data_IF_271593283660
#
_entry.id   IF_271593283660
#
_cell.length_a   1.000
_cell.length_b   1.000
_cell.length_c   1.000
_cell.angle_alpha   90.00
_cell.angle_beta   90.00
_cell.angle_gamma   90.00
#
_symmetry.space_group_name_H-M   'P 1'
#
loop_
_entity.id
_entity.type
_entity.pdbx_description
1 polymer ?
#
# COMPACT_ATOMS: atom_id res chain seq x y z
N UNK A 1 5.71 7.46 -32.56
CA UNK A 1 6.59 6.37 -31.37
C UNK A 1 5.76 5.91 -30.54
N UNK A 2 6.76 4.88 -29.71
CA UNK A 2 6.18 3.77 -28.78
C UNK A 2 5.74 4.56 -27.77
N UNK A 3 4.67 4.50 -27.09
CA UNK A 3 4.39 5.08 -25.39
C UNK A 3 5.48 4.52 -24.55
N UNK A 4 6.29 5.22 -23.98
CA UNK A 4 6.95 4.58 -22.96
C UNK A 4 6.41 3.35 -21.99
N UNK A 5 7.14 2.77 -21.58
CA UNK A 5 6.53 1.29 -20.91
C UNK A 5 6.19 2.07 -19.19
N UNK A 6 5.23 1.20 -18.74
CA UNK A 6 5.19 1.00 -17.10
C UNK A 6 6.03 0.65 -16.36
N UNK A 7 6.77 1.32 -15.14
CA UNK A 7 7.52 0.45 -14.36
C UNK A 7 7.75 -1.12 -14.26
N UNK A 8 5.97 -1.27 -14.00
CA UNK A 8 6.10 -3.01 -14.37
C UNK A 8 5.98 -3.79 -15.12
N UNK A 9 6.06 -3.32 -16.29
CA UNK A 9 6.33 -4.12 -17.65
C UNK A 9 7.90 -4.33 -17.64
N UNK A 10 8.76 -3.96 -17.05
CA UNK A 10 10.40 -3.66 -16.89
C UNK A 10 10.48 -4.70 -15.81
N UNK A 11 9.80 -5.13 -15.08
CA UNK A 11 10.06 -6.46 -13.83
C UNK A 11 9.75 -8.13 -14.18
N UNK A 12 10.93 -8.30 -14.04
CA UNK A 12 11.43 -10.24 -14.05
C UNK A 12 10.20 -10.95 -13.40
N UNK A 13 10.16 -11.88 -13.05
CA UNK A 13 9.22 -12.42 -12.15
C UNK A 13 9.56 -12.71 -10.59
N UNK A 14 10.35 -12.17 -10.03
CA UNK A 14 10.48 -11.70 -8.51
C UNK A 14 9.98 -10.41 -8.18
N UNK A 15 10.23 -10.69 -6.58
CA UNK A 15 9.41 -9.30 -5.77
C UNK A 15 10.94 -8.62 -6.34
N UNK A 16 10.75 -7.04 -6.51
CA UNK A 16 11.53 -6.10 -6.96
C UNK A 16 11.85 -5.10 -5.87
N UNK A 17 10.96 -5.05 -4.91
CA UNK A 17 11.48 -4.60 -3.04
C UNK A 17 12.43 -4.15 -2.49
N UNK A 18 13.24 -5.20 -3.01
CA UNK A 18 14.82 -5.69 -2.60
C UNK A 18 15.35 -4.44 -2.68
N UNK A 19 15.40 -4.14 -4.41
CA UNK A 19 15.82 -3.13 -4.98
C UNK A 19 15.65 -1.90 -5.29
N UNK A 20 14.10 -1.54 -4.61
CA UNK A 20 13.37 -0.31 -5.00
C UNK A 20 12.47 0.16 -3.86
N UNK A 21 12.50 -0.47 -2.79
CA UNK A 21 11.80 0.09 -1.51
C UNK A 21 12.22 0.10 -0.19
N UNK A 22 12.06 0.82 0.27
CA UNK A 22 12.75 1.18 1.97
C UNK A 22 11.32 1.52 2.82
N UNK A 23 10.69 0.73 3.66
CA UNK A 23 10.47 1.10 4.89
C UNK A 23 11.17 1.37 6.05
N UNK A 24 10.46 2.01 6.87
CA UNK A 24 11.24 2.66 8.08
C UNK A 24 10.39 2.99 9.54
N UNK A 25 9.82 2.19 9.90
CA UNK A 25 9.29 1.67 11.12
C UNK A 25 9.00 3.14 12.40
N UNK A 26 8.30 3.31 12.93
CA UNK A 26 8.35 4.50 14.37
C UNK A 26 9.76 4.29 14.93
N UNK A 27 10.20 2.92 15.25
CA UNK A 27 11.21 2.73 16.23
C UNK A 27 12.57 2.98 15.45
N UNK A 28 12.62 3.81 14.13
CA UNK A 28 13.37 3.54 13.19
C UNK A 28 14.01 2.24 12.63
N UNK A 29 13.70 1.09 12.91
CA UNK A 29 13.72 -0.11 12.21
C UNK A 29 13.31 -0.04 10.57
N UNK A 30 14.72 -0.42 10.05
CA UNK A 30 14.68 -0.43 8.41
C UNK A 30 14.17 -2.02 7.56
N UNK A 31 13.18 -2.21 6.95
CA UNK A 31 12.99 -3.34 6.50
C UNK A 31 12.99 -2.66 4.52
N UNK A 32 13.26 -4.12 4.06
CA UNK A 32 12.48 -3.48 2.16
C UNK A 32 10.75 -3.66 2.17
N UNK A 33 10.34 -3.92 2.94
CA UNK A 33 8.93 -3.27 2.85
C UNK A 33 8.38 -3.58 4.38
N UNK A 34 6.24 -3.18 3.72
CA UNK A 34 6.12 -3.51 5.02
C UNK A 34 5.80 -5.05 5.47
N UNK A 35 5.99 -6.02 4.56
CA UNK A 35 5.94 -7.40 4.86
C UNK A 35 7.18 -8.83 4.53
N UNK A 36 7.55 -7.92 5.06
CA UNK A 36 9.23 -8.13 5.16
C UNK A 36 10.27 -7.92 6.83
N UNK A 37 10.52 -8.85 7.48
CA UNK A 37 10.69 -9.03 8.85
C UNK A 37 11.98 -8.88 9.23
N UNK A 38 13.23 -8.71 7.98
CA UNK A 38 14.45 -8.75 8.20
C UNK A 38 14.56 -6.97 8.27
N UNK A 39 15.74 -7.05 9.48
CA UNK A 39 16.56 -5.88 9.78
C UNK A 39 17.27 -5.52 8.97
N UNK A 40 17.16 -4.52 8.59
CA UNK A 40 18.14 -4.11 7.56
C UNK A 40 19.21 -3.09 8.04
N UNK A 41 18.81 -2.61 9.18
CA UNK A 41 19.18 -1.48 10.57
C UNK A 41 18.52 -0.84 11.09
N UNK A 42 19.00 0.45 11.80
CA UNK A 42 18.21 1.14 12.36
C UNK A 42 18.68 3.10 11.98
N UNK A 43 17.70 3.65 11.31
CA UNK A 43 17.80 5.43 10.83
C UNK A 43 18.73 5.86 12.48
N UNK A 44 18.52 5.70 13.49
CA UNK A 44 18.77 5.94 14.83
C UNK A 44 20.55 5.95 14.65
N UNK A 45 20.92 4.75 14.10
CA UNK A 45 22.42 4.13 14.35
C UNK A 45 23.02 4.24 12.86
N UNK A 46 22.30 3.99 11.87
CA UNK A 46 23.49 3.81 10.88
C UNK A 46 22.50 4.77 9.47
N UNK A 47 24.03 5.24 8.51
CA UNK A 47 23.60 5.89 7.94
C UNK A 47 22.77 5.02 6.54
N UNK A 48 21.71 5.91 5.04
CA UNK A 48 20.56 5.21 4.87
C UNK A 48 21.07 4.49 3.75
N UNK A 49 22.92 4.67 3.29
CA UNK A 49 23.56 3.78 2.66
C UNK A 49 23.98 2.61 3.29
N UNK A 50 24.41 2.66 4.55
CA UNK A 50 24.71 1.73 4.91
C UNK A 50 23.98 0.46 5.31
N UNK A 51 22.78 1.04 5.51
CA UNK A 51 21.43 -0.04 5.68
C UNK A 51 20.94 0.08 4.80
N UNK A 52 20.91 0.41 3.58
CA UNK A 52 20.70 -0.35 2.36
C UNK A 52 21.66 -1.18 1.45
N UNK A 53 22.92 -0.88 1.36
CA UNK A 53 23.79 -2.35 1.16
C UNK A 53 24.47 -3.00 2.37
N UNK A 54 23.84 -3.18 3.52
CA UNK A 54 23.49 -4.01 4.64
C UNK A 54 24.07 -5.54 3.82
N UNK A 55 24.63 -6.33 4.63
CA UNK A 55 24.52 -8.03 5.05
C UNK A 55 23.35 -8.29 4.52
N UNK A 56 22.39 -8.09 5.64
CA UNK A 56 21.24 -8.30 5.58
C UNK A 56 20.35 -7.87 4.53
N UNK A 57 20.70 -6.61 3.85
CA UNK A 57 19.91 -6.33 2.59
C UNK A 57 20.41 -6.96 1.03
N UNK A 58 21.87 -7.43 1.17
CA UNK A 58 22.35 -8.24 0.11
C UNK A 58 22.01 -9.60 0.32
N UNK A 59 21.73 -10.12 1.65
CA UNK A 59 20.86 -11.76 1.82
C UNK A 59 19.43 -11.39 1.15
N UNK A 60 18.62 -10.16 1.44
CA UNK A 60 17.38 -10.57 1.14
C UNK A 60 17.22 -10.37 -0.65
N UNK A 61 18.16 -9.30 -1.41
CA UNK A 61 18.27 -9.29 -2.47
C UNK A 61 18.55 -11.09 -3.22
N UNK A 62 19.75 -11.33 -2.93
CA UNK A 62 19.95 -13.29 -3.01
C UNK A 62 18.63 -13.97 -2.74
N UNK A 63 18.74 -14.06 -1.70
CA UNK A 63 17.16 -14.83 -1.72
C UNK A 63 16.07 -14.71 -2.51
N UNK A 64 15.31 -13.58 -2.42
CA UNK A 64 14.12 -13.20 -3.30
C UNK A 64 14.56 -13.13 -4.84
N UNK A 65 16.03 -12.97 -5.12
CA UNK A 65 16.06 -13.37 -6.25
C UNK A 65 16.32 -15.04 -6.90
N UNK A 66 16.70 -15.61 -6.45
CA UNK A 66 16.34 -17.42 -5.77
C UNK A 66 14.71 -17.75 -5.89
N UNK A 67 13.90 -16.69 -6.08
CA UNK A 67 12.78 -17.31 -5.22
C UNK A 67 12.44 -17.76 -3.78
N UNK A 68 13.20 -18.03 -2.90
CA UNK A 68 13.08 -18.32 -1.67
C UNK A 68 12.76 -16.98 -0.71
N UNK A 69 11.58 -16.85 -0.89
CA UNK A 69 10.68 -15.33 -0.36
C UNK A 69 10.80 -15.80 1.46
N UNK A 70 10.52 -17.19 2.15
CA UNK A 70 10.37 -17.40 3.36
C UNK A 70 11.64 -17.11 3.90
N UNK A 71 13.27 -17.86 3.47
CA UNK A 71 13.90 -17.37 4.20
C UNK A 71 14.61 -16.44 3.80
N UNK A 72 13.78 -15.44 3.11
CA UNK A 72 14.07 -14.27 3.21
C UNK A 72 13.42 -12.81 4.14
N UNK A 73 12.33 -13.69 4.72
CA UNK A 73 12.00 -12.97 5.90
C UNK A 73 10.54 -12.69 5.40
N UNK A 74 10.17 -12.78 3.94
CA UNK A 74 8.90 -12.66 4.11
C UNK A 74 6.97 -13.08 4.26
N UNK A 75 6.73 -12.17 4.44
CA UNK A 75 4.98 -12.64 4.74
C UNK A 75 4.05 -13.50 3.71
N UNK A 76 4.02 -14.86 3.69
CA UNK A 76 3.45 -15.51 2.70
C UNK A 76 2.09 -14.83 2.41
N UNK A 77 1.20 -13.96 3.23
CA UNK A 77 0.43 -13.94 2.61
C UNK A 77 0.43 -12.20 2.21
N UNK A 78 2.06 -11.61 2.00
CA UNK A 78 2.02 -10.46 1.30
C UNK A 78 0.91 -10.51 0.28
N UNK A 79 0.89 -8.95 -0.65
CA UNK A 79 0.36 -8.76 -1.98
C UNK A 79 0.83 -9.31 -3.37
N UNK A 80 2.43 -10.10 -2.77
CA UNK A 80 2.97 -10.21 -3.56
C UNK A 80 2.84 -11.90 -3.99
N UNK A 81 3.04 -12.71 -2.79
CA UNK A 81 2.79 -13.71 -2.96
C UNK A 81 1.15 -14.43 -2.76
N UNK A 82 0.53 -13.72 -1.65
CA UNK A 82 -1.10 -13.99 -1.80
C UNK A 82 -1.01 -15.53 -1.08
N UNK A 83 -0.69 -15.66 -0.68
CA UNK A 83 -0.27 -17.01 -0.04
C UNK A 83 0.26 -18.51 -0.73
N UNK A 84 1.01 -17.60 -1.54
CA UNK A 84 1.90 -18.91 -2.46
C UNK A 84 2.89 -19.17 -1.39
N UNK A 85 3.18 -20.71 -1.02
CA UNK A 85 4.38 -21.20 -0.46
C UNK A 85 5.41 -21.52 -1.05
N UNK A 86 6.41 -20.40 -1.64
CA UNK A 86 7.54 -19.44 -2.42
C UNK A 86 8.28 -19.85 -3.72
N UNK A 87 7.89 -21.26 -4.38
CA UNK A 87 8.03 -21.94 -5.60
C UNK A 87 7.72 -21.65 -7.00
N UNK A 88 5.82 -20.87 -6.53
CA UNK A 88 4.99 -21.18 -7.76
C UNK A 88 4.11 -19.84 -8.06
N UNK A 89 5.00 -18.61 -7.02
CA UNK A 89 4.15 -17.62 -6.81
C UNK A 89 3.72 -16.85 -8.50
N UNK A 90 3.19 -16.15 -8.78
CA UNK A 90 2.95 -15.79 -10.06
C UNK A 90 2.59 -14.29 -9.39
N UNK A 91 3.39 -13.32 -10.86
CA UNK A 91 3.12 -11.96 -10.27
C UNK A 91 1.60 -11.65 -10.08
N UNK A 92 1.39 -10.76 -9.18
CA UNK A 92 -0.03 -9.79 -9.43
C UNK A 92 -0.15 -8.96 -10.83
N UNK A 93 -1.05 -9.17 -10.80
CA UNK A 93 -1.71 -8.12 -12.41
C UNK A 93 -1.49 -6.62 -11.46
N UNK A 94 -0.81 -6.10 -12.82
CA UNK A 94 -0.22 -4.30 -12.27
C UNK A 94 -0.79 -3.38 -11.66
N UNK A 95 -2.07 -3.91 -11.70
CA UNK A 95 -3.10 -3.14 -11.18
C UNK A 95 -3.21 -3.49 -9.34
N UNK A 96 -2.81 -4.50 -9.59
CA UNK A 96 -2.89 -4.84 -7.82
C UNK A 96 -1.73 -5.29 -7.54
N UNK A 97 -0.59 -4.05 -7.69
CA UNK A 97 0.46 -4.29 -7.17
C UNK A 97 0.39 -2.99 -6.24
N UNK A 98 1.48 -3.49 -5.02
CA UNK A 98 1.63 -3.15 -3.64
C UNK A 98 1.87 -1.43 -3.54
N UNK A 99 2.39 -1.15 -4.58
CA UNK A 99 2.58 0.31 -5.51
C UNK A 99 2.27 0.53 -6.45
N UNK A 100 1.56 1.75 -6.42
CA UNK A 100 0.64 2.43 -7.84
C UNK A 100 2.03 2.40 -8.73
N UNK A 101 1.58 1.38 -10.27
CA UNK A 101 1.88 1.62 -11.09
C UNK A 101 2.48 2.76 -11.79
N UNK A 102 3.61 3.35 -12.67
CA UNK A 102 3.75 4.27 -13.24
C UNK A 102 4.34 3.94 -14.47
N UNK A 103 4.23 5.53 -15.72
CA UNK A 103 4.66 5.26 -16.47
C UNK A 103 6.30 5.66 -16.36
N UNK A 104 7.41 5.10 -16.98
CA UNK A 104 8.62 5.34 -16.71
C UNK A 104 8.68 7.14 -17.15
N UNK A 105 9.53 7.80 -16.75
CA UNK A 105 9.52 9.60 -17.16
C UNK A 105 11.07 9.09 -18.36
N UNK A 106 10.95 9.89 -19.13
CA UNK A 106 11.87 10.42 -20.30
C UNK A 106 12.66 11.04 -20.69
N UNK A 107 13.34 11.19 -19.51
CA UNK A 107 13.50 13.06 -19.00
C UNK A 107 14.71 12.38 -18.92
N UNK A 108 15.91 13.43 -18.16
CA UNK A 108 17.18 12.99 -17.34
C UNK A 108 17.32 13.70 -16.14
N UNK A 109 15.89 13.79 -15.39
CA UNK A 109 16.00 13.74 -14.22
C UNK A 109 16.44 13.02 -13.04
N UNK A 110 17.04 13.37 -11.92
CA UNK A 110 17.39 12.80 -11.11
C UNK A 110 16.58 11.33 -10.57
N UNK A 111 15.24 11.42 -10.91
CA UNK A 111 14.41 10.01 -10.64
C UNK A 111 14.54 9.07 -11.99
N UNK A 112 14.28 9.50 -13.05
CA UNK A 112 14.72 8.49 -14.52
C UNK A 112 15.76 8.11 -14.20
N UNK A 113 16.96 8.76 -14.50
CA UNK A 113 18.31 7.61 -13.77
C UNK A 113 18.15 7.26 -12.80
N UNK A 114 18.20 7.32 -11.70
CA UNK A 114 17.43 6.15 -10.58
C UNK A 114 16.63 5.22 -11.11
N UNK A 115 15.38 5.28 -11.74
CA UNK A 115 15.04 3.88 -12.25
C UNK A 115 15.65 3.23 -12.96
N UNK A 116 16.33 4.14 -13.71
CA UNK A 116 17.20 3.20 -15.04
C UNK A 116 18.03 2.43 -14.52
N UNK A 117 18.78 2.92 -13.18
CA UNK A 117 19.92 2.05 -12.37
C UNK A 117 19.10 0.73 -11.70
N UNK A 118 18.23 1.41 -10.82
CA UNK A 118 17.54 -0.07 -9.88
C UNK A 118 16.78 -1.05 -11.38
N UNK A 119 16.63 -0.54 -12.47
CA UNK A 119 16.05 -1.89 -13.25
C UNK A 119 17.06 -2.42 -13.42
N UNK A 120 18.26 -1.73 -13.69
CA UNK A 120 19.96 -2.93 -14.72
C UNK A 120 20.03 -3.46 -13.31
N UNK A 121 20.10 -2.97 -12.34
CA UNK A 121 20.41 -3.58 -11.14
C UNK A 121 19.75 -4.63 -10.66
N UNK A 122 18.62 -4.56 -10.96
CA UNK A 122 17.61 -5.80 -10.79
C UNK A 122 17.68 -6.99 -11.60
N UNK A 123 17.79 -6.66 -12.61
CA UNK A 123 17.50 -7.62 -14.14
C UNK A 123 18.59 -8.42 -13.52
N UNK A 124 20.04 -7.64 -12.95
CA UNK A 124 21.19 -8.62 -13.20
C UNK A 124 21.44 -9.28 -11.28
N UNK A 125 20.22 -8.86 -11.36
CA UNK A 125 19.80 -9.18 -9.48
C UNK A 125 21.34 -9.20 -8.75
N UNK A 126 21.97 -7.90 -8.70
CA UNK A 126 23.05 -6.78 -7.99
C UNK A 126 23.00 -7.04 -6.54
N UNK A 127 23.60 -7.17 -5.39
CA UNK A 127 23.51 -7.82 -4.59
C UNK A 127 23.55 -6.23 -4.00
N UNK A 128 25.01 -5.99 -4.19
CA UNK A 128 25.44 -4.40 -3.75
C UNK A 128 24.60 -3.59 -4.67
N UNK A 129 23.86 -2.39 -4.67
CA UNK A 129 23.29 -1.59 -5.35
C UNK A 129 23.74 -0.53 -4.94
N UNK A 130 23.81 0.39 -6.33
CA UNK A 130 23.91 2.12 -6.55
C UNK A 130 22.45 2.72 -6.27
N UNK A 131 21.40 2.25 -7.52
CA UNK A 131 20.22 2.70 -7.33
C UNK A 131 19.63 2.91 -5.86
N UNK A 132 18.95 4.29 -5.79
CA UNK A 132 18.38 4.65 -4.23
C UNK A 132 16.93 4.03 -4.59
N UNK A 133 15.95 4.38 -3.36
CA UNK A 133 14.82 3.39 -3.17
C UNK A 133 13.58 4.39 -4.23
N UNK A 134 13.04 3.83 -4.98
CA UNK A 134 11.76 4.55 -6.09
C UNK A 134 10.66 4.30 -4.77
N UNK A 135 10.67 3.54 -3.83
CA UNK A 135 9.25 3.45 -3.07
C UNK A 135 9.82 3.98 -1.81
N UNK A 136 9.24 4.92 -0.84
CA UNK A 136 10.08 5.50 0.73
C UNK A 136 8.72 5.30 0.89
N UNK A 137 8.85 4.03 2.10
CA UNK A 137 7.12 4.50 3.41
C UNK A 137 7.67 4.52 4.51
N UNK A 138 6.80 5.29 5.13
CA UNK A 138 7.66 5.47 6.04
C UNK A 138 5.88 5.33 7.15
N UNK A 139 6.44 4.55 8.65
CA UNK A 139 5.67 4.79 9.88
C UNK A 139 5.85 5.66 10.66
N UNK A 140 5.65 7.17 10.26
CA UNK A 140 6.12 7.93 11.52
C UNK A 140 5.32 7.90 12.81
N UNK A 141 4.47 7.08 12.94
CA UNK A 141 3.54 6.76 14.23
C UNK A 141 3.20 6.00 14.16
N UNK A 142 2.25 5.26 15.38
CA UNK A 142 2.11 4.12 15.73
C UNK A 142 1.11 3.62 16.80
N UNK A 143 0.51 5.24 17.42
CA UNK A 143 -0.73 5.86 17.88
C UNK A 143 -1.80 5.81 16.74
N UNK A 144 -2.66 4.59 16.81
CA UNK A 144 -4.35 4.71 16.61
C UNK A 144 -5.13 5.08 17.41
N UNK A 145 -6.31 5.91 17.20
CA UNK A 145 -7.64 6.56 17.69
C UNK A 145 -8.20 5.18 17.13
N UNK A 146 -8.11 4.13 17.10
CA UNK A 146 -9.38 3.15 16.84
C UNK A 146 -8.62 1.99 17.36
N UNK A 147 -9.31 1.16 17.81
CA UNK A 147 -8.71 -0.23 18.24
C UNK A 147 -9.33 -1.57 17.16
N UNK A 148 -9.10 -1.48 15.75
CA UNK A 148 -9.86 -2.12 15.15
C UNK A 148 -9.31 -3.70 15.40
N UNK A 149 -10.58 -4.61 15.46
CA UNK A 149 -10.31 -5.95 15.72
C UNK A 149 -9.11 -6.99 15.15
N UNK A 150 -9.19 -6.16 13.63
CA UNK A 150 -8.12 -7.10 12.21
C UNK A 150 -6.87 -6.62 12.28
N UNK A 151 -6.47 -5.16 13.23
CA UNK A 151 -5.26 -4.59 13.33
C UNK A 151 -4.63 -5.32 14.37
N UNK A 152 -3.10 -5.90 14.00
CA UNK A 152 -1.85 -6.42 14.63
C UNK A 152 -0.90 -5.04 15.33
N UNK A 153 -1.32 -3.92 15.17
CA UNK A 153 -0.43 -3.10 15.63
C UNK A 153 -0.88 -2.57 16.69
N UNK A 154 0.10 -2.06 17.32
CA UNK A 154 0.37 -1.19 18.75
C UNK A 154 -0.31 -0.34 18.91
N UNK A 155 -1.76 0.04 19.14
CA UNK A 155 -2.22 0.70 19.32
C UNK A 155 -2.40 2.00 20.24
N UNK A 156 -1.81 1.80 21.42
CA UNK A 156 -1.37 3.05 22.55
C UNK A 156 -0.19 2.60 22.45
N UNK A 157 0.96 2.55 21.55
CA UNK A 157 2.15 3.14 21.80
C UNK A 157 2.00 4.96 21.32
N UNK A 158 3.17 5.17 21.95
CA UNK A 158 3.23 6.72 21.99
C UNK A 158 4.50 7.16 20.89
N UNK A 159 5.19 5.99 19.98
CA UNK A 159 6.32 5.83 19.37
C UNK A 159 5.67 6.89 17.95
N UNK A 160 6.99 7.54 17.96
CA UNK A 160 6.99 8.50 16.90
C UNK A 160 8.04 8.87 15.99
N UNK A 161 8.19 9.22 14.75
CA UNK A 161 9.43 9.62 14.28
C UNK A 161 10.08 11.13 14.51
N UNK A 162 11.06 11.69 15.36
CA UNK A 162 11.92 12.67 15.41
C UNK A 162 11.52 13.55 14.15
N UNK A 163 11.84 14.92 14.66
CA UNK A 163 12.69 15.70 13.42
C UNK A 163 14.14 15.28 12.86
N UNK A 164 14.56 14.82 13.38
CA UNK A 164 16.03 13.85 12.62
C UNK A 164 15.53 13.07 11.85
N UNK A 165 14.70 12.27 12.45
CA UNK A 165 14.23 10.74 11.34
C UNK A 165 13.72 11.35 9.81
N UNK A 166 12.80 12.52 9.95
CA UNK A 166 11.83 12.79 9.23
C UNK A 166 13.44 13.71 8.23
N UNK A 167 14.18 14.21 8.78
CA UNK A 167 15.54 15.20 7.80
C UNK A 167 16.44 14.01 7.53
N UNK A 168 16.19 12.92 7.90
CA UNK A 168 17.28 11.96 7.16
C UNK A 168 16.81 11.13 6.31
N UNK A 169 15.21 11.08 5.87
CA UNK A 169 14.76 10.38 4.79
C UNK A 169 14.50 10.87 3.96
N UNK A 170 14.13 12.66 3.95
CA UNK A 170 13.94 13.97 3.36
C UNK A 170 14.61 13.65 2.05
N UNK A 171 15.45 13.90 1.76
CA UNK A 171 16.93 13.75 0.80
C UNK A 171 16.49 12.55 -0.25
N UNK A 172 15.59 11.61 -0.02
CA UNK A 172 15.23 10.65 -1.24
C UNK A 172 13.90 11.21 -2.02
N UNK A 173 13.45 12.10 -1.87
CA UNK A 173 12.19 12.80 -2.24
C UNK A 173 12.49 12.94 -3.55
N UNK A 174 14.36 13.20 -3.93
CA UNK A 174 14.75 13.89 -5.09
C UNK A 174 14.79 12.71 -6.00
N UNK A 175 14.87 11.62 -6.02
CA UNK A 175 15.07 10.12 -6.72
C UNK A 175 13.91 8.70 -6.46
N UNK A 176 13.11 9.48 -5.23
CA UNK A 176 11.77 8.35 -4.79
C UNK A 176 10.90 8.90 -6.33
N UNK A 177 10.05 7.91 -6.60
CA UNK A 177 8.99 8.00 -7.66
C UNK A 177 7.40 8.36 -5.92
N UNK A 178 7.40 7.28 -5.38
CA UNK A 178 6.65 7.37 -3.74
C UNK A 178 6.99 7.85 -2.49
N UNK A 179 7.11 8.65 -2.32
CA UNK A 179 6.57 8.65 -0.75
C UNK A 179 5.48 8.08 0.13
N UNK A 180 5.18 7.40 0.71
CA UNK A 180 4.56 6.77 1.46
C UNK A 180 4.12 6.99 3.38
N UNK A 181 3.44 7.57 3.60
CA UNK A 181 3.25 7.78 5.39
C UNK A 181 2.04 6.80 5.83
N UNK A 182 2.41 5.74 6.94
CA UNK A 182 0.85 5.04 6.89
C UNK A 182 1.27 4.54 8.66
N UNK A 183 0.76 3.59 9.21
CA UNK A 183 0.63 3.30 10.37
C UNK A 183 -0.36 3.52 11.69
N UNK A 184 0.02 3.86 12.46
CA UNK A 184 -1.50 4.53 13.42
C UNK A 184 -2.12 5.57 12.80
N UNK A 185 -2.76 6.61 13.30
CA UNK A 185 -3.99 7.46 12.65
C UNK A 185 -2.72 8.75 12.52
N UNK A 186 -2.03 8.41 11.47
CA UNK A 186 -0.98 9.74 11.14
C UNK A 186 -1.48 10.95 11.42
N UNK A 187 -2.21 11.57 11.42
CA UNK A 187 -3.15 12.39 11.15
C UNK A 187 -3.59 12.92 13.02
N UNK A 188 -2.92 11.69 13.76
CA UNK A 188 -3.18 12.22 15.36
C UNK A 188 -1.78 12.90 15.54
N UNK A 189 -0.81 13.14 15.26
CA UNK A 189 0.15 13.83 15.13
C UNK A 189 -0.10 14.86 15.15
N UNK A 190 0.17 15.86 15.21
CA UNK A 190 0.38 17.48 15.21
C UNK A 190 2.07 17.93 14.25
N UNK A 191 2.90 17.52 14.71
CA UNK A 191 4.48 17.25 14.14
C UNK A 191 4.52 16.46 12.40
N UNK A 192 3.75 15.65 13.04
CA UNK A 192 3.81 15.04 11.49
C UNK A 192 2.85 15.84 10.12
N UNK A 193 1.79 16.31 11.32
CA UNK A 193 0.69 17.26 10.15
C UNK A 193 1.42 18.32 9.72
N UNK A 194 2.18 19.03 10.56
CA UNK A 194 3.13 20.38 10.31
C UNK A 194 4.44 19.62 8.90
N UNK A 195 4.70 18.42 9.34
CA UNK A 195 6.00 17.80 8.50
C UNK A 195 4.94 18.04 6.84
N UNK A 196 4.31 17.18 7.13
CA UNK A 196 3.44 16.75 5.33
C UNK A 196 2.87 18.02 5.26
N UNK A 197 2.55 18.88 5.44
CA UNK A 197 1.50 20.22 5.27
C UNK A 197 3.00 21.15 4.04
N UNK A 198 3.92 21.48 5.26
CA UNK A 198 5.11 21.76 4.76
C UNK A 198 6.07 21.16 3.33
N UNK A 199 6.02 19.52 3.74
CA UNK A 199 6.97 18.65 2.27
C UNK A 199 7.04 19.64 1.11
N UNK A 200 8.40 20.07 0.61
CA UNK A 200 8.27 20.24 -0.82
C UNK A 200 8.58 19.51 -1.46
N UNK A 201 8.10 19.19 -2.69
CA UNK A 201 8.19 17.98 -3.49
C UNK A 201 8.52 18.57 -4.97
N UNK A 202 9.07 20.21 -4.92
CA UNK A 202 8.78 21.22 -6.22
C UNK A 202 10.20 20.52 -6.94
N UNK A 203 10.95 20.15 -5.91
CA UNK A 203 12.59 19.29 -7.14
C UNK A 203 12.45 17.52 -8.14
N UNK A 204 11.23 17.58 -7.68
CA UNK A 204 10.80 16.36 -8.55
C UNK A 204 9.35 16.36 -8.55
N UNK A 205 8.64 16.83 -9.38
CA UNK A 205 7.35 16.98 -9.77
C UNK A 205 6.79 15.99 -10.24
N UNK A 206 7.18 14.37 -10.19
CA UNK A 206 6.99 13.26 -10.42
C UNK A 206 6.46 13.08 -8.94
N UNK A 207 7.18 12.78 -8.18
CA UNK A 207 7.25 12.43 -6.70
C UNK A 207 5.59 12.55 -6.48
N UNK A 208 4.53 11.11 -5.77
CA UNK A 208 3.58 11.02 -5.48
C UNK A 208 3.95 10.85 -4.40
N UNK A 209 3.08 11.82 -3.24
CA UNK A 209 2.20 12.15 -2.26
C UNK A 209 2.27 11.16 -1.59
N UNK A 210 1.94 10.18 -1.11
CA UNK A 210 0.73 9.16 -0.18
C UNK A 210 0.45 9.14 0.87
N UNK A 211 -1.14 8.68 1.44
CA UNK A 211 -1.20 8.48 2.92
C UNK A 211 -1.65 7.52 2.93
N UNK A 212 -1.67 6.81 3.42
CA UNK A 212 -2.85 5.76 4.26
C UNK A 212 -3.53 6.45 5.55
N UNK A 213 -4.78 6.39 5.51
CA UNK A 213 -5.30 6.41 7.31
C UNK A 213 -6.94 6.35 7.20
N UNK A 214 -7.24 6.36 8.17
CA UNK A 214 -8.66 5.67 8.71
C UNK A 214 -9.84 6.85 8.40
N UNK A 215 -9.15 7.88 7.90
CA UNK A 215 -9.89 9.10 7.18
C UNK A 215 -10.79 9.93 8.90
N UNK A 216 -10.68 9.58 10.00
CA UNK A 216 -11.43 10.00 10.81
C UNK A 216 -11.24 11.72 11.15
N UNK A 217 -9.55 11.78 11.59
CA UNK A 217 -8.93 13.03 11.67
C UNK A 217 -8.66 14.14 10.79
N UNK A 218 -9.03 13.75 9.42
CA UNK A 218 -9.20 14.45 8.38
C UNK A 218 -10.36 15.62 8.43
N UNK A 219 -10.24 16.68 8.61
CA UNK A 219 -11.34 17.58 8.79
C UNK A 219 -11.03 18.17 7.03
N UNK A 220 -12.34 19.29 6.59
CA UNK A 220 -12.67 20.03 5.30
C UNK A 220 -10.98 20.93 5.10
N UNK A 221 -10.46 21.55 6.45
CA UNK A 221 -9.74 22.33 6.34
C UNK A 221 -8.14 21.34 6.48
N UNK A 222 -7.73 20.47 6.99
CA UNK A 222 -6.30 19.40 6.76
C UNK A 222 -6.93 19.63 5.52
N UNK A 223 -8.05 18.44 4.92
CA UNK A 223 -7.98 17.72 3.57
C UNK A 223 -7.63 19.24 2.77
N UNK A 224 -8.34 19.98 2.79
CA UNK A 224 -7.71 21.25 1.76
C UNK A 224 -6.37 22.15 1.78
N UNK A 225 -5.78 22.13 3.19
CA UNK A 225 -4.65 22.07 3.18
C UNK A 225 -3.88 21.58 2.58
N UNK A 226 -3.60 20.04 2.27
CA UNK A 226 -3.38 18.81 1.85
C UNK A 226 -3.51 18.64 -0.23
N UNK A 227 -4.64 19.20 -0.21
CA UNK A 227 -5.06 19.27 -1.80
C UNK A 227 -5.07 20.02 -2.68
N UNK A 228 -4.87 21.19 -1.99
CA UNK A 228 -5.05 22.81 -2.98
C UNK A 228 -3.50 23.36 -3.10
N UNK A 229 -2.92 22.36 -3.23
CA UNK A 229 -1.61 22.61 -4.02
C UNK A 229 -0.67 22.29 -5.28
N UNK A 230 -0.24 22.45 -5.78
CA UNK A 230 0.60 22.00 -6.89
C UNK A 230 0.77 20.74 -7.19
N UNK A 231 1.84 20.21 -6.11
CA UNK A 231 1.41 18.34 -6.27
C UNK A 231 0.53 17.83 -4.47
N UNK A 232 -0.33 17.55 -4.92
CA UNK A 232 -1.25 17.54 -3.93
C UNK A 232 -0.86 15.75 -3.23
N UNK A 233 -1.82 15.98 -2.16
CA UNK A 233 -1.18 14.29 -1.26
C UNK A 233 -3.02 13.60 -2.42
N UNK A 234 -2.48 12.24 -2.29
CA UNK A 234 -3.01 11.05 -2.32
C UNK A 234 -3.43 10.00 -1.49
N UNK A 235 -4.68 10.11 -1.56
CA UNK A 235 -4.84 9.36 -0.17
C UNK A 235 -5.22 7.76 -0.35
N UNK A 236 -5.39 6.54 0.29
CA UNK A 236 -5.85 5.62 0.39
C UNK A 236 -6.45 5.76 2.06
N UNK A 237 -7.97 5.90 1.73
CA UNK A 237 -8.89 6.21 2.89
C UNK A 237 -9.47 4.52 3.29
N UNK A 238 -9.20 3.74 4.44
CA UNK A 238 -9.37 2.62 4.92
C UNK A 238 -10.63 2.93 5.37
N UNK A 239 -12.05 2.13 5.06
CA UNK A 239 -13.16 2.11 5.11
C UNK A 239 -13.56 0.57 5.08
N UNK A 240 -14.25 -0.24 5.91
CA UNK A 240 -14.62 -1.54 5.85
C UNK A 240 -16.12 -1.83 6.19
N UNK A 241 -16.97 -2.26 5.60
CA UNK A 241 -18.27 -2.32 5.38
C UNK A 241 -18.38 -0.71 4.66
N UNK A 242 -19.99 -1.06 4.53
CA UNK A 242 -20.80 0.36 3.88
C UNK A 242 -21.94 0.48 4.74
N UNK A 243 -21.93 -0.23 5.35
CA UNK A 243 -23.13 0.31 6.77
C UNK A 243 -22.57 0.24 8.18
N UNK A 244 -23.08 1.52 8.64
CA UNK A 244 -22.76 2.11 10.26
C UNK A 244 -22.52 1.00 11.03
N UNK A 245 -23.41 -0.14 11.17
CA UNK A 245 -23.21 -1.11 12.00
C UNK A 245 -22.04 -1.62 11.58
N UNK A 246 -21.73 -2.34 10.25
CA UNK A 246 -20.49 -3.40 10.26
C UNK A 246 -19.34 -2.29 10.13
N UNK A 247 -19.30 -0.92 10.11
CA UNK A 247 -18.17 -0.08 10.10
C UNK A 247 -17.88 -0.37 11.44
N UNK A 248 -18.74 -0.05 12.62
CA UNK A 248 -18.50 0.73 13.71
C UNK A 248 -18.01 -0.49 14.57
N UNK A 249 -18.63 -2.12 14.59
CA UNK A 249 -18.16 -3.14 14.67
C UNK A 249 -16.80 -3.46 14.58
N UNK A 250 -16.40 -3.14 13.32
CA UNK A 250 -15.14 -3.45 12.86
C UNK A 250 -13.94 -2.20 13.59
N UNK A 251 -14.04 -0.85 12.91
CA UNK A 251 -13.30 0.09 13.59
C UNK A 251 -13.42 0.81 14.73
N UNK A 252 -13.77 0.00 15.72
CA UNK A 252 -13.71 0.12 16.99
C UNK A 252 -13.49 1.97 17.25
N UNK A 253 -14.08 2.66 17.86
CA UNK A 253 -13.99 4.12 18.50
C UNK A 253 -13.60 5.01 17.25
N UNK A 254 -14.23 4.61 15.87
CA UNK A 254 -14.07 5.59 14.47
C UNK A 254 -16.00 5.52 15.33
N UNK A 255 -16.30 6.97 14.06
CA UNK A 255 -17.40 7.25 13.80
C UNK A 255 -17.91 6.84 12.18
N UNK A 256 -18.95 6.36 11.96
CA UNK A 256 -19.12 5.94 10.74
C UNK A 256 -19.11 7.45 9.91
N UNK A 257 -20.11 8.39 10.18
CA UNK A 257 -20.64 9.63 9.40
C UNK A 257 -19.48 10.50 9.10
N UNK A 258 -18.20 10.58 9.83
CA UNK A 258 -17.28 11.26 10.39
C UNK A 258 -16.20 11.09 9.13
N UNK A 259 -16.03 9.65 9.34
CA UNK A 259 -15.44 8.63 7.75
C UNK A 259 -15.84 9.06 6.80
N UNK A 260 -17.12 8.71 6.93
CA UNK A 260 -18.04 8.49 5.55
C UNK A 260 -17.58 10.34 4.85
N UNK A 261 -17.68 11.42 6.13
CA UNK A 261 -17.63 12.83 5.33
C UNK A 261 -16.28 13.05 4.75
N UNK A 262 -15.18 12.70 5.24
CA UNK A 262 -13.67 12.72 4.75
C UNK A 262 -14.10 11.97 3.50
N UNK A 263 -14.28 10.85 2.82
CA UNK A 263 -14.11 10.21 1.76
C UNK A 263 -15.05 11.04 0.56
N UNK A 264 -16.53 11.54 0.95
CA UNK A 264 -17.37 12.33 0.55
C UNK A 264 -16.73 13.82 0.05
N UNK A 265 -15.97 14.69 0.82
CA UNK A 265 -15.03 15.87 0.63
C UNK A 265 -14.20 15.49 0.02
N UNK A 266 -13.36 14.49 -0.16
CA UNK A 266 -12.20 14.05 -1.23
C UNK A 266 -12.58 13.97 -2.64
N UNK A 267 -13.73 13.05 -2.62
CA UNK A 267 -14.70 12.72 -3.73
C UNK A 267 -14.66 14.17 -4.74
N UNK A 268 -15.32 15.07 -4.24
CA UNK A 268 -15.77 16.29 -4.38
C UNK A 268 -14.88 17.04 -4.79
N UNK A 269 -13.82 17.62 -4.32
CA UNK A 269 -12.63 17.75 -4.71
C UNK A 269 -11.93 17.99 -5.88
N UNK A 270 -12.04 15.86 -5.85
CA UNK A 270 -11.46 15.54 -7.08
C UNK A 270 -12.10 15.74 -8.35
N UNK A 271 -13.55 15.43 -7.92
CA UNK A 271 -14.61 15.37 -9.07
C UNK A 271 -14.56 17.32 -9.34
N UNK A 272 -14.32 18.34 -8.92
CA UNK A 272 -13.76 19.85 -9.10
C UNK A 272 -12.33 19.83 -9.93
N UNK A 273 -11.35 19.21 -10.06
CA UNK A 273 -10.42 18.98 -10.36
C UNK A 273 -10.20 19.73 -11.55
N UNK A 274 -9.81 20.63 -12.43
CA UNK A 274 -9.33 20.67 -13.94
C UNK A 274 -8.39 19.75 -14.84
N UNK A 275 -7.48 19.35 -13.51
CA UNK A 275 -6.47 18.36 -14.39
C UNK A 275 -7.10 16.91 -14.09
N UNK A 276 -8.43 16.38 -13.56
CA UNK A 276 -8.82 15.05 -13.48
C UNK A 276 -8.11 14.68 -13.05
N UNK A 277 -7.10 14.81 -11.82
CA UNK A 277 -6.24 14.41 -10.96
C UNK A 277 -7.01 13.53 -9.79
N UNK A 278 -6.63 12.07 -9.66
CA UNK A 278 -6.74 11.24 -8.94
C UNK A 278 -6.33 11.86 -7.48
N UNK A 279 -7.00 11.93 -6.15
CA UNK A 279 -6.78 12.29 -4.63
C UNK A 279 -7.16 11.22 -3.69
N UNK A 280 -8.19 10.35 -4.16
CA UNK A 280 -8.63 9.31 -3.11
C UNK A 280 -8.82 7.48 -4.01
N UNK A 281 -8.18 6.78 -3.40
CA UNK A 281 -9.12 5.49 -3.44
C UNK A 281 -9.54 4.97 -2.33
N UNK A 282 -10.62 4.29 -2.12
CA UNK A 282 -11.28 3.59 -1.03
C UNK A 282 -10.53 2.33 -0.87
N UNK A 283 -9.91 1.82 0.53
CA UNK A 283 -9.78 1.19 0.61
C UNK A 283 -10.75 0.00 1.85
N UNK A 284 -11.19 -1.11 1.35
CA UNK A 284 -11.58 -2.31 1.77
C UNK A 284 -11.05 -3.24 2.11
N UNK A 285 -11.09 -4.04 3.33
CA UNK A 285 -11.23 -5.02 3.99
C UNK A 285 -11.92 -6.10 3.55
N UNK A 286 -11.38 -7.36 2.59
CA UNK A 286 -12.78 -8.53 2.52
C UNK A 286 -12.74 -9.83 4.04
N UNK A 287 -13.81 -9.59 4.49
CA UNK A 287 -13.85 -10.52 6.04
C UNK A 287 -15.62 -11.03 5.38
N UNK A 288 -15.70 -12.19 6.29
CA UNK A 288 -16.79 -12.59 6.61
C UNK A 288 -17.64 -11.46 6.23
N UNK A 289 -17.64 -10.61 7.78
CA UNK A 289 -18.74 -9.91 7.71
C UNK A 289 -18.73 -8.77 7.16
N UNK A 290 -17.86 -8.44 5.88
CA UNK A 290 -17.75 -7.37 5.13
C UNK A 290 -18.40 -7.97 3.68
N UNK A 291 -18.41 -9.53 3.39
CA UNK A 291 -18.18 -9.74 2.19
C UNK A 291 -19.63 -9.85 1.38
N UNK A 292 -20.77 -9.56 2.17
CA UNK A 292 -22.56 -9.04 1.69
C UNK A 292 -22.49 -7.85 1.10
N UNK A 293 -21.66 -6.86 1.50
CA UNK A 293 -21.51 -5.65 1.31
C UNK A 293 -20.69 -5.23 0.16
N UNK A 294 -20.33 -6.28 -0.74
CA UNK A 294 -18.79 -5.41 -1.39
C UNK A 294 -19.73 -4.73 -2.77
N UNK A 295 -20.98 -5.47 -3.20
CA UNK A 295 -21.43 -4.55 -4.43
C UNK A 295 -22.09 -3.30 -3.89
N UNK A 296 -22.68 -3.04 -2.80
CA UNK A 296 -23.17 -1.90 -2.35
C UNK A 296 -21.28 -0.94 -2.31
N UNK A 297 -20.52 -1.15 -2.34
CA UNK A 297 -19.27 -0.89 -1.95
C UNK A 297 -18.90 -0.34 -3.73
N UNK A 298 -19.20 -1.00 -4.41
CA UNK A 298 -18.72 -0.70 -5.73
C UNK A 298 -19.54 0.75 -6.70
N UNK A 299 -21.09 0.24 -5.79
CA UNK A 299 -21.84 1.08 -6.42
C UNK A 299 -21.81 2.22 -5.93
N UNK A 300 -21.49 2.65 -4.74
CA UNK A 300 -21.39 3.67 -3.74
C UNK A 300 -19.88 4.43 -4.44
N UNK A 301 -18.72 3.61 -4.48
CA UNK A 301 -17.49 4.01 -4.78
C UNK A 301 -17.74 4.61 -6.33
N UNK A 302 -18.57 3.72 -7.21
CA UNK A 302 -18.66 4.28 -8.80
C UNK A 302 -19.92 6.12 -8.83
N UNK A 303 -20.72 6.03 -7.47
CA UNK A 303 -21.19 7.12 -7.70
C UNK A 303 -20.68 8.09 -7.24
N UNK A 304 -19.43 8.03 -6.37
CA UNK A 304 -18.50 8.92 -5.97
C UNK A 304 -17.22 9.24 -6.81
N UNK A 305 -17.47 8.30 -7.74
CA UNK A 305 -16.09 8.48 -8.66
C UNK A 305 -14.89 8.41 -8.03
N UNK A 306 -15.02 7.57 -7.01
CA UNK A 306 -13.93 6.78 -6.08
C UNK A 306 -13.18 5.83 -6.90
N UNK A 307 -12.10 5.47 -6.93
CA UNK A 307 -11.18 3.84 -7.32
C UNK A 307 -11.63 3.01 -5.67
N UNK A 308 -11.73 2.13 -6.02
CA UNK A 308 -11.77 0.90 -4.69
C UNK A 308 -11.10 -0.59 -4.68
N UNK A 309 -10.54 -0.38 -3.93
CA UNK A 309 -9.07 -1.41 -3.69
C UNK A 309 -9.97 -2.55 -2.29
N UNK A 310 -10.27 -3.94 -2.75
CA UNK A 310 -10.83 -4.62 -2.30
C UNK A 310 -9.02 -5.73 -1.45
N UNK A 311 -8.74 -5.10 -0.56
CA UNK A 311 -8.04 -5.78 0.41
C UNK A 311 -8.36 -7.54 0.84
N UNK A 312 -7.27 -8.64 0.96
CA UNK A 312 -7.83 -9.63 1.44
C UNK A 312 -7.17 -9.33 2.96
N UNK A 313 -8.23 -9.93 4.29
CA UNK A 313 -7.57 -10.00 5.69
C UNK A 313 -6.83 -10.86 5.86
N UNK A 314 -5.35 -10.30 6.73
CA UNK A 314 -4.52 -10.76 6.73
C UNK A 314 -3.95 -10.98 8.53
N UNK A 315 -3.54 -12.34 8.74
CA UNK A 315 -3.70 -12.84 10.27
C UNK A 315 -4.48 -14.12 10.30
N UNK A 316 -4.45 -14.21 11.74
CA UNK A 316 -4.89 -15.54 12.23
C UNK A 316 -6.98 -14.93 12.80
N UNK A 317 -7.86 -14.77 12.16
CA UNK A 317 -9.32 -14.42 12.61
C UNK A 317 -10.27 -15.40 11.82
N UNK A 318 -10.28 -16.71 13.16
CA UNK A 318 -11.41 -17.90 12.84
C UNK A 318 -12.47 -17.37 12.08
N UNK A 319 -13.24 -16.68 12.88
CA UNK A 319 -14.69 -16.22 12.18
C UNK A 319 -14.59 -15.51 11.22
N UNK A 320 -13.49 -14.65 10.45
CA UNK A 320 -13.33 -13.19 9.71
C UNK A 320 -12.53 -13.76 8.62
N UNK A 321 -11.62 -14.29 8.60
CA UNK A 321 -10.69 -14.84 7.53
C UNK A 321 -11.14 -16.05 6.88
N UNK A 322 -11.63 -15.49 5.86
CA UNK A 322 -12.38 -16.26 4.53
C UNK A 322 -11.00 -16.69 3.75
N UNK A 323 -10.11 -15.95 3.62
CA UNK A 323 -9.00 -16.61 2.99
C UNK A 323 -8.16 -17.82 4.06
N UNK A 324 -7.94 -17.94 5.16
CA UNK A 324 -7.19 -19.17 5.88
C UNK A 324 -8.04 -20.00 6.26
N UNK A 325 -9.65 -19.45 6.82
CA UNK A 325 -10.64 -20.18 7.36
C UNK A 325 -11.36 -21.00 6.66
N UNK A 326 -12.38 -22.79 6.52
CA UNK A 326 -13.42 -22.68 5.56
C UNK A 326 -14.56 -22.18 6.06
N UNK A 327 -14.85 -21.00 6.45
CA UNK A 327 -16.05 -20.38 6.55
C UNK A 327 -16.99 -20.25 5.38
N UNK A 328 -16.82 -20.61 4.14
CA UNK A 328 -17.29 -20.86 2.74
C UNK A 328 -16.46 -21.97 1.73
N UNK A 329 -17.62 -21.98 1.49
CA UNK A 329 -16.70 -23.10 0.17
C UNK A 329 -16.40 -22.29 -0.88
N UNK A 330 -14.62 -22.95 -1.18
CA UNK A 330 -13.69 -22.13 -2.27
C UNK A 330 -14.73 -21.52 -3.43
N UNK A 331 -15.02 -22.30 -4.16
CA UNK A 331 -15.95 -22.56 -5.87
C UNK A 331 -16.76 -21.70 -5.33
N UNK A 332 -17.94 -21.27 -3.88
CA UNK A 332 -18.19 -20.31 -4.48
C UNK A 332 -18.12 -18.57 -4.42
N UNK A 333 -16.96 -18.97 -3.43
CA UNK A 333 -16.11 -17.64 -2.78
C UNK A 333 -15.48 -17.33 -4.50
N UNK A 334 -14.84 -17.88 -5.30
CA UNK A 334 -14.66 -17.91 -6.63
C UNK A 334 -15.45 -17.68 -7.36
N UNK A 335 -16.55 -18.01 -7.46
CA UNK A 335 -17.58 -17.65 -8.93
C UNK A 335 -17.81 -16.35 -7.98
N UNK A 336 -18.13 -15.76 -6.65
CA UNK A 336 -18.53 -14.53 -6.26
C UNK A 336 -17.62 -13.66 -6.70
N UNK A 337 -16.62 -13.81 -6.34
CA UNK A 337 -15.30 -12.72 -6.98
C UNK A 337 -15.15 -12.67 -8.25
N UNK A 338 -15.38 -13.13 -9.59
CA UNK A 338 -15.65 -13.61 -10.60
C UNK A 338 -16.75 -12.80 -11.29
N UNK A 339 -17.72 -12.82 -10.60
CA UNK A 339 -18.75 -12.38 -11.22
C UNK A 339 -19.05 -10.56 -10.39
N UNK A 340 -18.08 -10.61 -9.42
CA UNK A 340 -17.93 -8.82 -9.36
C UNK A 340 -17.18 -8.22 -9.47
N UNK A 341 -16.28 -9.10 -10.40
CA UNK A 341 -15.00 -8.52 -11.59
C UNK A 341 -16.11 -8.39 -12.86
N UNK A 342 -16.91 -8.95 -13.29
CA UNK A 342 -17.58 -8.59 -14.07
C UNK A 342 -18.42 -7.58 -13.60
N UNK A 343 -18.99 -7.51 -13.34
CA UNK A 343 -19.91 -6.41 -12.75
C UNK A 343 -18.84 -5.04 -12.27
N UNK A 344 -18.01 -5.23 -11.58
CA UNK A 344 -17.21 -3.53 -11.60
C UNK A 344 -16.29 -3.35 -12.44
N UNK A 345 -16.40 -4.36 -14.12
CA UNK A 345 -16.08 -3.53 -15.39
C UNK A 345 -17.15 -3.22 -15.88
N UNK A 346 -18.22 -3.06 -15.14
CA UNK A 346 -19.13 -2.26 -15.69
C UNK A 346 -19.81 -0.50 -15.68
N UNK A 347 -18.74 -0.52 -14.63
CA UNK A 347 -18.39 0.61 -13.73
C UNK A 347 -17.26 1.72 -14.22
N UNK A 348 -17.54 2.74 -13.97
CA UNK A 348 -16.30 3.99 -14.64
C UNK A 348 -15.39 4.64 -13.78
N UNK A 349 -15.15 3.33 -12.74
CA UNK A 349 -14.16 3.49 -11.84
C UNK A 349 -12.78 2.43 -11.58
N UNK A 350 -11.76 2.64 -11.52
CA UNK A 350 -10.84 1.46 -11.36
C UNK A 350 -11.19 0.30 -9.75
N UNK A 351 -11.88 -0.60 -9.76
CA UNK A 351 -11.57 -1.39 -8.62
C UNK A 351 -10.84 -3.00 -8.93
N UNK A 352 -9.83 -2.71 -7.82
CA UNK A 352 -8.84 -4.00 -7.69
C UNK A 352 -8.46 -4.28 -6.20
N UNK A 353 -7.87 -6.01 -6.95
CA UNK A 353 -7.42 -6.94 -5.87
C UNK A 353 -8.50 -8.39 -5.45
N UNK A 354 -9.65 -7.94 -6.62
CA UNK A 354 -10.50 -9.42 -7.19
C UNK A 354 -9.68 -10.27 -7.33
N UNK A 355 -8.79 -10.41 -8.14
CA UNK A 355 -7.76 -11.38 -8.89
C UNK A 355 -6.97 -12.35 -8.04
N UNK A 356 -6.54 -10.78 -6.61
CA UNK A 356 -5.69 -11.28 -5.69
C UNK A 356 -6.42 -12.30 -4.65
N UNK A 357 -8.06 -11.64 -4.78
CA UNK A 357 -8.84 -12.53 -3.72
C UNK A 357 -8.91 -14.04 -3.98
N UNK A 358 -9.27 -14.37 -5.36
CA UNK A 358 -9.38 -15.39 -6.04
C UNK A 358 -8.56 -16.38 -5.92
N UNK A 359 -7.01 -15.39 -6.71
CA UNK A 359 -5.75 -16.26 -6.18
C UNK A 359 -5.53 -16.97 -5.00
N UNK A 360 -5.77 -15.98 -4.00
CA UNK A 360 -5.86 -16.36 -2.75
C UNK A 360 -6.26 -17.48 -1.99
N UNK A 361 -7.87 -17.65 -2.38
CA UNK A 361 -8.60 -18.67 -2.33
C UNK A 361 -8.36 -20.29 -2.83
N UNK A 362 -7.73 -19.61 -3.75
CA UNK A 362 -6.79 -20.84 -4.22
C UNK A 362 -5.83 -21.31 -3.61
N UNK A 363 -5.25 -20.87 -2.98
CA UNK A 363 -3.88 -21.14 -2.23
C UNK A 363 -4.36 -21.80 -0.87
N UNK A 364 -5.95 -22.00 -0.42
CA UNK A 364 -6.05 -22.58 0.69
C UNK A 364 -6.31 -23.87 0.67
N UNK A 365 -5.92 -24.76 1.55
CA UNK A 365 -5.21 -26.17 1.74
C UNK A 365 -6.92 -26.88 1.31
N UNK A 366 -7.91 -26.43 1.40
CA UNK A 366 -9.59 -27.27 1.66
C UNK A 366 -9.85 -26.91 -0.11
N UNK A 367 -9.22 -26.32 -1.23
CA UNK A 367 -9.51 -26.04 -2.59
C UNK A 367 -9.21 -26.89 -3.20
N UNK A 368 -9.66 -27.92 -3.83
CA UNK A 368 -10.03 -29.11 -5.07
C UNK A 368 -9.81 -27.98 -6.51
N UNK A 369 -8.98 -28.30 -7.54
CA UNK A 369 -8.77 -27.97 -8.47
C UNK A 369 -10.60 -29.01 -9.38
N UNK A 370 -11.59 -28.68 -9.74
CA UNK A 370 -12.45 -28.95 -10.22
C UNK A 370 -11.77 -30.15 -11.52
N UNK A 371 -12.50 -30.72 -11.41
CA UNK A 371 -11.62 -32.10 -12.66
C UNK A 371 -12.45 -31.57 -13.65
#
# INVERSE_FOLDING_TARGET
MKKPPNFSELLDSHCVHPWAYVLINAVGKVTCCTQNRTRLGNIHEDSLEDMWNSEAAQSVRKLIGENNYMAAGCAPECPFLRGAKSEDAVQPPAKERINLDFTIPVDSSALAKNIETVISEYKNKQLQVSGLPIYVDSQPILRCNSDCFMCNQEHLSNLEHSDDVLNKIEPLKATAKVFRWQGGEIFSSKRFFNYLEKFDSSINPDLIKYVITNGSLLTKERIKALTNVENPVYFLVSIDGVTKQTFEKIRVGLNYERVMECLFTLAEIQAKSETNRILVCWNYVVMSCTLDEMYDAIDLASNLKVDLNFAALQGEFPEENIFLYPLFDPATLISKFTEMQAYSDTKNIAVSGLDGLIYRIKQRNDYQIPN
#
